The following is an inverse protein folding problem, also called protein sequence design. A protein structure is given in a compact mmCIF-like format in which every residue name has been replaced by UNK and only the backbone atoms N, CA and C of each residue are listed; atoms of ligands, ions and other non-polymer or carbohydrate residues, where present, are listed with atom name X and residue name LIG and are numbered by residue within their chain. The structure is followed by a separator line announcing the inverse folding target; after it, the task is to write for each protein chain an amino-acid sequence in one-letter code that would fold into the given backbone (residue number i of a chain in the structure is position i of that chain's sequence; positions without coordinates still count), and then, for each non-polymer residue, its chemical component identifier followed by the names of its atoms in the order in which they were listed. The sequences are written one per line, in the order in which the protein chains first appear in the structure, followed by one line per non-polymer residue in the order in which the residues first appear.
data_IF_167968332914
#
_entry.id   IF_167968332914
#
_cell.length_a   1.000
_cell.length_b   1.000
_cell.length_c   1.000
_cell.angle_alpha   90.00
_cell.angle_beta   90.00
_cell.angle_gamma   90.00
#
_symmetry.space_group_name_H-M   'P 1'
#
loop_
_entity.id
_entity.type
_entity.pdbx_description
1 polymer ?
#
# COMPACT_ATOMS: atom_id res chain seq x y z
N UNK A 1 1.89 7.74 20.88
CA UNK A 1 2.72 7.90 19.62
C UNK A 1 1.45 9.17 18.75
N UNK A 2 1.15 10.07 19.09
CA UNK A 2 0.25 11.41 18.24
C UNK A 2 1.23 12.32 17.49
N UNK A 3 2.31 12.33 17.55
CA UNK A 3 3.19 13.57 17.29
C UNK A 3 3.34 13.60 16.13
N UNK A 4 3.13 12.51 14.78
CA UNK A 4 3.56 12.91 13.63
C UNK A 4 2.49 13.31 12.34
N UNK A 5 1.48 13.78 13.08
CA UNK A 5 0.14 14.67 11.96
C UNK A 5 -0.09 15.82 12.76
N UNK A 6 0.54 17.00 11.91
CA UNK A 6 0.13 18.68 12.18
C UNK A 6 -1.12 18.19 11.17
N UNK A 7 -2.43 17.91 11.46
CA UNK A 7 -3.42 17.74 10.86
C UNK A 7 -4.09 19.35 10.73
N UNK A 8 -3.96 20.36 9.97
CA UNK A 8 -4.44 21.48 10.10
C UNK A 8 -3.43 22.89 9.17
N UNK A 9 -2.02 22.35 8.82
CA UNK A 9 -1.94 23.59 7.69
C UNK A 9 -2.16 23.05 6.58
N UNK A 10 -2.05 24.69 5.94
CA UNK A 10 -2.77 24.83 4.20
C UNK A 10 -1.76 23.84 3.27
N UNK A 11 -0.42 24.21 3.45
CA UNK A 11 0.46 23.15 3.45
C UNK A 11 0.63 22.01 2.90
N UNK A 12 0.39 21.33 4.05
CA UNK A 12 -0.40 19.91 4.75
C UNK A 12 -1.47 19.47 3.95
N UNK A 13 -2.42 19.66 3.35
CA UNK A 13 -3.71 20.18 2.61
C UNK A 13 -3.48 19.96 1.25
N UNK A 14 -2.47 20.78 1.04
CA UNK A 14 -2.15 20.55 -0.92
C UNK A 14 -1.38 19.65 -1.05
N UNK A 15 -0.35 18.99 0.03
CA UNK A 15 0.44 18.12 -0.13
C UNK A 15 -0.16 16.67 -0.41
N UNK A 16 -1.09 16.28 0.54
CA UNK A 16 -2.07 15.63 0.75
C UNK A 16 -2.87 14.67 -0.57
N UNK A 17 -3.19 16.16 -1.21
CA UNK A 17 -3.88 16.08 -2.57
C UNK A 17 -3.28 16.14 -3.89
N UNK A 18 -1.86 16.39 -3.74
CA UNK A 18 -0.92 15.77 -5.13
C UNK A 18 -0.85 14.72 -4.70
N UNK A 19 -0.13 14.24 -4.00
CA UNK A 19 -0.05 12.78 -3.78
C UNK A 19 -1.21 12.23 -3.82
N UNK A 20 -2.58 11.96 -3.32
CA UNK A 20 -3.40 11.18 -3.82
C UNK A 20 -4.38 11.19 -5.40
N UNK A 21 -4.00 12.49 -6.19
CA UNK A 21 -4.16 12.87 -7.33
C UNK A 21 -2.66 12.11 -8.23
N UNK A 22 -2.24 12.07 -7.77
CA UNK A 22 -1.24 11.54 -8.39
C UNK A 22 -0.87 9.93 -8.39
N UNK A 23 -1.18 9.55 -7.44
CA UNK A 23 -1.52 8.13 -7.03
C UNK A 23 -2.72 7.62 -7.82
N UNK A 24 -3.82 8.26 -7.86
CA UNK A 24 -5.08 8.16 -8.81
C UNK A 24 -4.38 8.00 -10.44
N UNK A 25 -3.81 9.28 -10.52
CA UNK A 25 -3.55 9.00 -12.54
C UNK A 25 -2.27 7.97 -12.96
N UNK A 26 -1.37 7.91 -11.57
CA UNK A 26 -0.62 6.75 -11.90
C UNK A 26 -1.29 5.48 -11.91
N UNK A 27 -2.10 5.16 -11.19
CA UNK A 27 -3.02 3.50 -11.57
C UNK A 27 -3.75 3.51 -12.40
N UNK A 28 -4.35 4.66 -12.78
CA UNK A 28 -5.08 4.74 -13.85
C UNK A 28 -4.38 4.00 -15.63
N UNK A 29 -3.26 4.82 -15.39
CA UNK A 29 -2.18 4.72 -16.20
C UNK A 29 -2.04 3.12 -16.44
N UNK A 30 -1.52 2.52 -15.52
CA UNK A 30 -1.15 1.05 -15.14
C UNK A 30 -1.57 0.25 -16.53
N UNK A 31 -2.39 0.05 -16.31
CA UNK A 31 -3.29 -0.96 -17.50
C UNK A 31 -2.86 -0.26 -19.12
N UNK A 32 -2.59 0.68 -19.11
CA UNK A 32 -2.33 1.53 -20.29
C UNK A 32 -0.69 0.93 -20.86
N UNK A 33 0.22 1.40 -19.56
CA UNK A 33 1.62 1.17 -19.70
C UNK A 33 1.95 -0.43 -20.22
N UNK A 34 1.23 -1.16 -19.27
CA UNK A 34 1.17 -2.56 -19.35
C UNK A 34 1.24 -3.25 -20.91
N UNK A 35 0.15 -2.51 -21.34
CA UNK A 35 -0.14 -3.29 -23.10
C UNK A 35 0.80 -2.02 -23.79
N UNK A 36 1.41 -1.05 -23.74
CA UNK A 36 2.32 -0.15 -24.37
C UNK A 36 4.06 -1.20 -24.05
N UNK A 37 3.96 -1.39 -22.82
CA UNK A 37 5.58 -2.00 -22.98
C UNK A 37 5.74 -3.33 -23.34
N UNK A 38 4.51 -4.02 -23.21
CA UNK A 38 4.19 -5.83 -22.62
C UNK A 38 5.13 -7.07 -21.43
N UNK A 39 4.94 -5.01 -20.58
CA UNK A 39 5.83 -5.76 -19.06
C UNK A 39 4.75 -5.74 -18.35
N UNK A 40 4.13 -6.92 -17.33
CA UNK A 40 3.11 -7.21 -16.56
C UNK A 40 3.63 -6.22 -15.41
N UNK A 41 3.15 -5.19 -15.63
CA UNK A 41 3.72 -3.85 -14.49
C UNK A 41 2.68 -4.09 -13.51
N UNK A 42 1.62 -4.84 -13.78
CA UNK A 42 0.53 -5.12 -12.16
C UNK A 42 1.46 -5.94 -11.55
N UNK A 43 2.76 -6.73 -11.87
CA UNK A 43 3.37 -7.66 -10.87
C UNK A 43 3.95 -6.81 -9.98
N UNK A 44 4.21 -5.17 -9.58
CA UNK A 44 4.93 -4.57 -8.98
C UNK A 44 4.07 -3.79 -7.82
N UNK A 45 2.63 -3.93 -7.89
CA UNK A 45 1.76 -3.65 -7.39
C UNK A 45 1.40 -2.29 -6.97
N UNK A 46 1.31 -1.78 -8.09
CA UNK A 46 1.48 -0.36 -7.93
C UNK A 46 0.46 0.65 -6.72
N UNK A 47 -0.67 -0.14 -6.59
CA UNK A 47 -1.85 0.22 -5.71
C UNK A 47 -1.14 0.29 -4.38
N UNK A 48 -0.40 -0.96 -3.73
CA UNK A 48 0.53 -0.79 -2.77
C UNK A 48 1.31 0.26 -2.44
N UNK A 49 2.28 0.19 -3.98
CA UNK A 49 2.99 1.70 -3.74
C UNK A 49 2.59 2.67 -2.90
N UNK A 50 1.46 3.22 -3.83
CA UNK A 50 0.86 4.47 -3.38
C UNK A 50 0.28 4.42 -2.24
N UNK A 51 -0.05 3.32 -2.02
CA UNK A 51 -0.77 3.10 -0.09
C UNK A 51 0.16 3.72 0.55
N UNK A 52 1.25 2.82 0.42
CA UNK A 52 2.92 3.38 1.47
C UNK A 52 3.40 4.71 1.56
N UNK A 53 3.07 4.80 0.22
CA UNK A 53 3.27 6.58 0.13
C UNK A 53 2.66 7.19 0.48
N UNK A 54 1.49 6.98 1.12
CA UNK A 54 0.03 7.32 1.56
C UNK A 54 0.41 7.74 3.26
N UNK A 55 0.57 6.00 3.65
CA UNK A 55 1.10 5.71 5.01
C UNK A 55 2.47 6.77 5.60
N UNK A 56 3.65 7.22 4.38
CA UNK A 56 4.79 7.83 5.13
C UNK A 56 4.65 9.25 5.06
N UNK A 57 3.35 9.95 4.08
CA UNK A 57 3.51 11.22 3.97
C UNK A 57 1.97 11.81 4.02
N UNK A 58 0.85 11.22 4.22
CA UNK A 58 -0.64 11.54 4.48
C UNK A 58 -1.16 11.02 5.40
N UNK A 59 -2.44 11.40 6.29
CA UNK A 59 -2.93 10.60 7.52
C UNK A 59 -3.11 9.81 7.29
N UNK A 60 -3.58 8.68 8.25
CA UNK A 60 -3.99 7.23 8.75
C UNK A 60 -5.49 7.04 8.30
N UNK A 61 -6.67 8.26 8.45
CA UNK A 61 -7.35 8.48 7.24
C UNK A 61 -7.53 8.71 6.19
N UNK A 62 -6.52 9.31 5.82
CA UNK A 62 -6.66 9.69 4.15
C UNK A 62 -5.92 8.32 3.32
N UNK A 63 -5.04 7.55 3.91
CA UNK A 63 -4.38 6.44 3.62
C UNK A 63 -5.23 5.59 3.31
N UNK A 64 -6.83 5.44 4.20
CA UNK A 64 -7.60 4.90 3.90
C UNK A 64 -8.42 4.79 3.07
N UNK A 65 -8.71 6.22 2.93
CA UNK A 65 -8.97 6.25 1.88
C UNK A 65 -8.71 6.36 0.53
N UNK A 66 -7.58 6.47 0.01
CA UNK A 66 -6.80 6.18 -1.00
C UNK A 66 -6.44 4.53 -1.02
N UNK A 67 -6.52 3.76 0.12
CA UNK A 67 -6.63 2.40 -0.43
C UNK A 67 -8.00 1.48 -0.47
N UNK A 68 -9.00 2.78 -0.73
CA UNK A 68 -10.32 2.49 -1.71
C UNK A 68 -10.68 3.02 -2.47
N UNK A 69 -10.15 4.26 -2.78
CA UNK A 69 -10.19 5.20 -4.16
C UNK A 69 -9.48 4.78 -5.27
N UNK A 70 -7.89 3.95 -4.94
CA UNK A 70 -7.11 3.74 -6.28
C UNK A 70 -7.66 2.27 -6.67
N UNK A 71 -8.37 1.50 -6.12
CA UNK A 71 -8.68 0.33 -6.91
C UNK A 71 -9.82 0.67 -7.59
N UNK A 72 -11.14 1.37 -6.90
CA UNK A 72 -12.25 2.00 -7.53
C UNK A 72 -12.28 2.78 -8.68
N UNK A 73 -11.36 3.63 -8.54
CA UNK A 73 -11.10 4.41 -9.46
C UNK A 73 -11.00 4.13 -10.77
N UNK A 74 -9.50 3.10 -10.51
CA UNK A 74 -9.13 1.78 -11.76
C UNK A 74 -10.00 1.11 -11.90
N UNK A 75 -11.33 0.48 -11.42
CA UNK A 75 -12.00 0.03 -11.88
C UNK A 75 -13.57 0.59 -12.86
N UNK A 76 -13.86 1.96 -12.02
CA UNK A 76 -14.51 2.64 -12.57
C UNK A 76 -14.02 3.19 -14.05
N UNK A 77 -12.53 3.46 -14.41
CA UNK A 77 -12.28 4.06 -15.29
C UNK A 77 -11.91 3.18 -16.61
N UNK A 78 -11.06 2.24 -16.25
CA UNK A 78 -10.19 1.21 -17.28
C UNK A 78 -11.46 -0.15 -17.31
N UNK A 79 -12.21 -0.53 -16.28
CA UNK A 79 -13.28 -1.53 -16.06
C UNK A 79 -11.77 -2.38 -15.59
N UNK A 80 -11.03 -2.06 -15.14
CA UNK A 80 -9.78 -3.12 -14.72
C UNK A 80 -9.30 -2.89 -13.37
N UNK A 81 -9.10 -3.59 -12.08
CA UNK A 81 -9.47 -4.76 -12.34
C UNK A 81 -11.11 -4.77 -12.11
N UNK A 82 -11.22 -6.30 -12.37
CA UNK A 82 -13.08 -6.99 -12.04
C UNK A 82 -13.68 -6.44 -11.18
N UNK A 83 -14.90 -6.45 -11.22
CA UNK A 83 -15.54 -5.94 -9.83
C UNK A 83 -15.34 -7.03 -8.25
N UNK A 84 -15.05 -8.17 -8.13
CA UNK A 84 -14.99 -8.66 -7.26
C UNK A 84 -13.57 -8.82 -7.10
N UNK A 85 -12.52 -8.50 -7.71
CA UNK A 85 -11.12 -8.64 -7.71
C UNK A 85 -11.14 -6.87 -7.20
N UNK A 86 -11.80 -6.20 -7.66
CA UNK A 86 -11.16 -4.87 -6.85
C UNK A 86 -11.85 -4.58 -5.26
N UNK A 87 -12.75 -5.68 -5.12
CA UNK A 87 -13.61 -5.70 -3.02
C UNK A 87 -12.45 -6.34 -2.84
N UNK A 88 -11.80 -7.79 -3.19
CA UNK A 88 -10.98 -7.92 -2.52
C UNK A 88 -9.29 -7.28 -2.18
N UNK A 89 -9.02 -6.55 -3.29
CA UNK A 89 -7.86 -5.59 -3.22
C UNK A 89 -8.11 -4.56 -2.46
N UNK A 90 -9.33 -3.98 -2.48
CA UNK A 90 -9.81 -2.92 -1.31
C UNK A 90 -9.66 -3.50 0.32
N UNK A 91 -9.90 -4.55 0.15
CA UNK A 91 -9.88 -5.45 1.65
C UNK A 91 -8.71 -5.43 2.15
N UNK A 92 -7.76 -6.08 1.19
CA UNK A 92 -6.59 -5.99 1.11
C UNK A 92 -5.26 -5.29 2.06
N UNK A 93 -5.53 -4.06 1.14
CA UNK A 93 -4.84 -2.91 0.51
C UNK A 93 -5.76 -2.01 2.15
N UNK A 94 -6.79 -1.92 2.56
CA UNK A 94 -7.67 -1.71 4.17
C UNK A 94 -6.80 -2.34 4.95
N UNK A 95 -7.05 -3.82 5.08
CA UNK A 95 -5.79 -4.66 6.41
C UNK A 95 -4.75 -4.51 6.03
N UNK A 96 -3.45 -4.37 4.99
CA UNK A 96 -2.10 -3.68 5.19
C UNK A 96 -2.52 -2.23 6.05
N UNK A 97 -3.20 -1.12 5.46
CA UNK A 97 -3.14 -0.30 6.50
C UNK A 97 -3.53 -0.57 8.01
N UNK A 98 -4.31 -1.29 8.03
CA UNK A 98 -4.52 -1.55 9.63
C UNK A 98 -3.42 -2.30 10.37
N UNK A 99 -3.02 -3.52 9.61
CA UNK A 99 -1.83 -4.00 10.56
C UNK A 99 -0.80 -3.32 10.74
N UNK A 100 -0.69 -2.33 9.66
CA UNK A 100 1.14 -1.51 9.37
C UNK A 100 0.91 -0.72 11.01
N UNK A 101 -0.59 0.11 11.42
CA UNK A 101 -0.47 0.47 12.33
C UNK A 101 -0.62 0.19 13.64
N UNK A 102 -1.51 -1.25 13.23
CA UNK A 102 -1.43 -2.26 14.81
C UNK A 102 -0.05 -2.62 15.21
N UNK A 103 1.13 -2.96 14.15
CA UNK A 103 2.46 -3.86 14.39
C UNK A 103 3.69 -2.56 14.76
N UNK A 104 3.56 -1.30 13.99
CA UNK A 104 3.96 -0.28 13.82
C UNK A 104 4.09 0.30 15.69
N UNK A 105 2.70 0.10 16.72
CA UNK A 105 2.49 0.69 17.88
C UNK A 105 3.03 -0.75 18.85
N UNK A 106 3.15 -2.16 18.63
CA UNK A 106 3.16 -3.23 19.30
C UNK A 106 5.19 -3.03 19.47
N UNK A 107 5.88 -3.14 18.11
CA UNK A 107 7.49 -3.49 17.92
C UNK A 107 7.94 -2.50 17.81
N UNK A 108 7.35 -1.21 17.50
CA UNK A 108 8.15 -0.23 17.54
C UNK A 108 9.12 0.18 15.99
N UNK A 109 9.33 -1.35 15.24
CA UNK A 109 9.80 -1.07 14.17
C UNK A 109 9.97 -0.93 13.23
N UNK A 110 9.92 -0.01 12.00
CA UNK A 110 9.01 0.54 11.07
C UNK A 110 9.18 -0.31 9.69
N UNK A 111 10.37 -1.02 9.56
CA UNK A 111 10.81 -2.06 8.65
C UNK A 111 10.19 -3.10 9.12
N UNK A 112 10.26 -4.06 10.22
CA UNK A 112 9.54 -5.32 10.47
C UNK A 112 7.80 -5.10 10.58
N UNK A 113 7.11 -4.16 11.01
CA UNK A 113 5.74 -3.51 10.89
C UNK A 113 5.32 -3.48 9.61
N UNK A 114 5.96 -3.02 8.85
CA UNK A 114 5.95 -2.67 7.06
C UNK A 114 5.61 -4.50 6.65
N UNK A 115 7.07 -4.92 6.63
CA UNK A 115 6.97 -6.28 6.10
C UNK A 115 6.09 -7.02 6.46
N UNK A 116 5.81 -7.47 7.88
CA UNK A 116 4.99 -8.30 8.26
C UNK A 116 3.24 -7.71 7.87
N UNK A 117 3.03 -6.58 7.64
CA UNK A 117 2.10 -6.25 7.26
C UNK A 117 1.61 -6.43 6.32
N UNK A 118 2.43 -6.32 4.89
CA UNK A 118 2.39 -6.64 3.58
C UNK A 118 1.67 -8.36 4.00
N UNK A 119 2.67 -9.12 4.24
CA UNK A 119 2.74 -10.61 4.83
C UNK A 119 1.26 -10.65 4.80
N UNK A 120 1.43 -9.98 6.07
CA UNK A 120 -0.49 -10.49 6.78
C UNK A 120 -1.66 -10.15 5.66
N UNK A 121 -1.43 -9.04 5.11
CA UNK A 121 -2.62 -8.98 4.34
C UNK A 121 -2.88 -9.62 2.97
N UNK A 122 -1.66 -10.26 2.37
CA UNK A 122 -1.28 -11.15 1.43
C UNK A 122 -1.96 -12.50 1.69
N UNK A 123 -1.62 -12.84 2.69
CA UNK A 123 -2.05 -14.37 3.58
C UNK A 123 -3.57 -14.50 3.33
N UNK A 124 -4.04 -12.99 4.03
CA UNK A 124 -5.67 -13.03 4.03
C UNK A 124 -5.99 -13.01 2.64
N UNK A 125 -5.44 -12.15 1.65
CA UNK A 125 -5.80 -11.84 0.39
C UNK A 125 -6.08 -13.30 -0.04
N UNK A 126 -5.35 -14.30 -0.20
CA UNK A 126 -5.29 -15.54 -0.42
C UNK A 126 -6.11 -16.02 0.17
N UNK A 127 -6.44 -16.35 0.66
CA UNK A 127 -7.24 -16.60 2.01
C UNK A 127 -9.20 -16.72 1.69
N UNK A 128 -9.39 -15.43 1.17
CA UNK A 128 -10.94 -14.72 1.09
C UNK A 128 -10.44 -15.21 -0.90
N UNK A 129 -9.21 -15.48 -1.88
CA UNK A 129 -9.72 -16.13 -2.52
C UNK A 129 -10.02 -17.37 -2.87
N UNK A 130 -9.94 -18.12 -2.01
CA UNK A 130 -10.12 -19.48 -2.00
C UNK A 130 -11.12 -19.33 -1.37
N UNK A 131 -11.84 -19.02 -0.63
CA UNK A 131 -13.24 -19.02 -0.08
C UNK A 131 -14.34 -18.39 -1.37
N UNK A 132 -13.87 -17.19 -2.15
CA UNK A 132 -14.94 -16.60 -3.35
C UNK A 132 -14.96 -16.90 -4.14
N UNK A 133 -13.39 -17.53 -5.13
CA UNK A 133 -13.64 -17.53 -6.40
C UNK A 133 -13.56 -19.07 -7.18
N UNK A 134 -12.52 -19.56 -7.10
CA UNK A 134 -11.67 -20.90 -7.01
C UNK A 134 -10.36 -20.90 -7.46
N UNK A 135 -9.48 -22.42 -7.08
CA UNK A 135 -8.31 -22.52 -7.26
C UNK A 135 -7.14 -21.92 -8.29
N UNK A 136 -7.70 -21.01 -9.44
CA UNK A 136 -7.60 -20.96 -11.00
C UNK A 136 -6.68 -19.47 -10.40
N UNK A 137 -7.47 -18.86 -9.89
CA UNK A 137 -6.77 -17.34 -9.30
C UNK A 137 -5.58 -17.69 -8.14
N UNK A 138 -5.96 -18.73 -7.42
CA UNK A 138 -4.70 -18.76 -6.91
C UNK A 138 -3.25 -19.25 -7.29
N UNK A 139 -3.31 -20.26 -7.85
CA UNK A 139 -2.25 -20.54 -9.30
C UNK A 139 -1.75 -19.42 -9.90
N UNK A 140 -2.37 -18.64 -10.66
CA UNK A 140 -1.91 -17.46 -11.38
C UNK A 140 -1.22 -16.37 -10.44
N UNK A 141 -1.81 -16.11 -8.95
CA UNK A 141 -0.50 -15.41 -8.22
C UNK A 141 -0.11 -16.01 -7.42
N UNK A 142 0.31 -17.55 -7.93
CA UNK A 142 0.92 -18.17 -6.76
C UNK A 142 1.93 -18.55 -7.85
N UNK A 143 2.48 -17.36 -9.42
CA UNK A 143 3.75 -18.37 -10.16
C UNK A 143 4.56 -17.42 -9.33
N UNK A 144 5.81 -18.41 -9.42
CA UNK A 144 7.28 -18.03 -8.96
C UNK A 144 7.71 -16.89 -9.34
N UNK A 145 7.52 -16.22 -10.91
CA UNK A 145 7.58 -15.31 -11.12
C UNK A 145 7.31 -14.04 -10.24
N UNK A 146 5.51 -14.17 -10.52
CA UNK A 146 5.04 -13.15 -10.11
C UNK A 146 5.21 -13.08 -7.99
N UNK A 147 5.65 -14.32 -7.14
CA UNK A 147 6.02 -14.03 -5.52
C UNK A 147 7.68 -13.50 -5.70
N UNK A 148 8.35 -13.92 -6.99
CA UNK A 148 9.75 -13.23 -6.38
C UNK A 148 9.62 -11.75 -6.84
N UNK A 149 8.56 -11.32 -7.47
CA UNK A 149 8.30 -9.78 -7.93
C UNK A 149 8.01 -8.57 -6.60
N UNK A 150 6.79 -9.32 -6.12
CA UNK A 150 6.28 -9.01 -4.78
C UNK A 150 7.01 -9.06 -3.49
N UNK A 151 8.39 -10.47 -3.73
CA UNK A 151 9.22 -10.15 -2.31
C UNK A 151 10.08 -9.00 -2.24
N UNK A 152 10.41 -8.61 -3.23
CA UNK A 152 11.25 -7.07 -3.87
C UNK A 152 10.44 -6.26 -4.00
N UNK A 153 9.59 -6.15 -4.42
CA UNK A 153 8.50 -4.91 -3.58
C UNK A 153 8.19 -4.70 -2.18
N UNK A 154 8.17 -6.08 -1.89
CA UNK A 154 7.89 -5.86 -0.18
C UNK A 154 8.77 -5.43 0.21
N UNK A 155 9.89 -5.86 0.52
CA UNK A 155 12.05 -5.56 1.24
C UNK A 155 11.97 -4.32 0.52
N UNK A 156 11.59 -4.02 -0.83
CA UNK A 156 11.82 -1.93 -1.30
C UNK A 156 11.28 -1.57 -0.62
N UNK A 157 9.81 -1.77 -0.26
CA UNK A 157 8.69 -0.36 0.21
C UNK A 157 9.34 -0.88 2.13
N UNK A 158 9.72 -1.88 2.48
CA UNK A 158 9.77 -1.95 3.32
C UNK A 158 11.57 -1.17 4.38
N UNK A 159 12.14 -1.35 3.39
CA UNK A 159 13.31 -0.10 3.33
C UNK A 159 13.04 1.38 3.29
N UNK A 160 12.54 1.45 2.01
CA UNK A 160 11.78 2.79 1.97
C UNK A 160 10.95 3.38 3.38
N UNK A 161 10.39 2.53 3.95
CA UNK A 161 9.66 3.00 5.17
C UNK A 161 10.79 2.90 6.68
N UNK A 162 11.57 1.93 6.77
CA UNK A 162 12.64 2.53 7.56
C UNK A 162 13.43 3.42 7.47
N UNK A 163 13.82 3.59 6.29
CA UNK A 163 14.69 5.29 6.27
C UNK A 163 13.98 6.19 6.87
N UNK A 164 12.75 6.64 6.33
CA UNK A 164 11.99 7.41 6.34
C UNK A 164 11.57 7.56 7.79
N UNK A 165 10.91 6.57 8.28
CA UNK A 165 10.40 6.05 9.62
C UNK A 165 11.37 6.37 10.68
N UNK A 166 12.63 5.63 10.65
CA UNK A 166 13.70 5.65 11.39
C UNK A 166 14.40 7.19 11.51
N UNK A 167 14.56 8.46 10.55
CA UNK A 167 14.54 9.12 10.46
C UNK A 167 13.74 10.30 11.66
N UNK A 168 12.60 9.82 11.88
CA UNK A 168 11.67 10.45 12.99
C UNK A 168 11.38 9.70 14.29
N UNK A 169 11.76 8.33 14.56
CA UNK A 169 12.10 7.55 15.46
C UNK A 169 13.64 8.84 16.20
N UNK A 170 14.02 8.45 15.50
CA UNK A 170 15.51 9.40 16.25
C UNK A 170 15.65 10.54 16.46
N UNK A 171 14.48 11.16 15.60
CA UNK A 171 14.40 13.22 16.37
C UNK A 171 13.86 12.76 17.68
N UNK A 172 12.65 11.82 18.07
CA UNK A 172 11.80 11.96 18.82
C UNK A 172 12.47 10.87 20.58
N UNK A 173 13.61 10.47 19.99
CA UNK A 173 14.35 10.22 20.78
C UNK A 173 15.65 11.60 21.30
N UNK A 174 15.93 12.02 20.53
CA UNK A 174 16.56 13.22 20.82
C UNK A 174 15.96 14.41 21.92
N UNK A 175 14.57 14.53 21.86
CA UNK A 175 13.49 16.03 22.20
C UNK A 175 13.13 14.60 23.88
N UNK A 176 13.30 13.89 23.94
CA UNK A 176 13.06 13.34 25.57
C UNK A 176 14.76 13.54 26.31
N UNK A 177 15.48 13.98 26.33
CA UNK A 177 16.33 14.20 27.02
C UNK A 177 17.02 15.65 27.46
N UNK A 178 15.88 16.51 27.07
CA UNK A 178 15.77 18.22 28.10
C UNK A 178 14.62 18.34 28.92
#
# INVERSE_FOLDING_TARGET
MESIYQPGSFQYKIRTAVIDCAGILLVLLVPAAAHLTRLPVYFLEPMRIMMVIGILYTSRSNTYLLAIALPLFSFLFSGHPFFIKMLIIISELSLNVLLYFYFIQKLGKPFLSMFLSILGSKIACYLIYWVVFSWAFVVEEGEVMFLLAQLVVTTGLSMMVWKIGGKEQGAGAAGRRQ
#
